data_IF_004088555747
#
_entry.id   IF_004088555747
#
_cell.length_a   1.000
_cell.length_b   1.000
_cell.length_c   1.000
_cell.angle_alpha   90.00
_cell.angle_beta   90.00
_cell.angle_gamma   90.00
#
_symmetry.space_group_name_H-M   'P 1'
#
loop_
_entity.id
_entity.type
_entity.pdbx_description
1 polymer ?
#
# COMPACT_ATOMS: atom_id res chain seq x y z
N UNK A 1 -11.16 1.59 11.47
CA UNK A 1 -10.89 2.71 12.03
C UNK A 1 -9.67 2.68 10.87
N UNK A 2 -9.86 3.77 10.33
CA UNK A 2 -9.06 4.31 9.04
C UNK A 2 -7.17 3.70 9.59
N UNK A 3 -7.20 4.40 10.49
CA UNK A 3 -5.68 4.68 10.63
C UNK A 3 -4.63 3.38 11.20
N UNK A 4 -5.56 2.39 12.05
CA UNK A 4 -5.19 0.84 11.93
C UNK A 4 -5.55 0.06 10.77
N UNK A 5 -6.70 0.90 9.29
CA UNK A 5 -6.23 -0.18 7.90
C UNK A 5 -5.13 0.51 7.30
N UNK A 6 -4.73 1.91 7.12
CA UNK A 6 -3.94 2.35 6.78
C UNK A 6 -2.38 1.90 6.86
N UNK A 7 -1.76 1.84 8.52
CA UNK A 7 -1.05 1.46 8.67
C UNK A 7 -0.93 -0.33 7.91
N UNK A 8 -1.74 -1.19 8.11
CA UNK A 8 -1.56 -2.17 7.52
C UNK A 8 -1.67 -2.63 6.17
N UNK A 9 -2.64 -1.29 5.82
CA UNK A 9 -2.30 -1.80 4.31
C UNK A 9 -0.57 -1.26 3.50
N UNK A 10 -0.39 -0.55 4.23
CA UNK A 10 1.69 -0.22 3.88
C UNK A 10 2.15 -1.14 4.35
N UNK A 11 2.10 -1.51 5.87
CA UNK A 11 2.81 -3.26 6.03
C UNK A 11 3.11 -4.29 4.71
N UNK A 12 1.47 -4.69 4.32
CA UNK A 12 1.17 -5.06 3.08
C UNK A 12 2.30 -4.76 1.89
N UNK A 13 2.10 -3.50 1.84
CA UNK A 13 2.06 -2.95 0.09
C UNK A 13 4.23 -3.14 0.13
N UNK A 14 4.58 -2.78 1.46
CA UNK A 14 6.12 -2.99 2.23
C UNK A 14 6.34 -4.45 1.52
N UNK A 15 5.74 -5.13 2.44
CA UNK A 15 5.98 -6.59 2.45
C UNK A 15 5.99 -6.95 0.62
N UNK A 16 5.04 -6.79 0.11
CA UNK A 16 4.48 -7.41 -1.15
C UNK A 16 6.28 -6.87 -2.36
N UNK A 17 6.67 -5.80 -1.83
CA UNK A 17 7.99 -5.14 -2.45
C UNK A 17 9.26 -6.31 -2.14
N UNK A 18 9.03 -7.76 -1.41
CA UNK A 18 10.38 -8.40 -0.55
C UNK A 18 9.71 -9.75 -1.77
N UNK A 19 11.19 -9.80 -2.30
CA UNK A 19 11.57 -10.88 -3.15
C UNK A 19 11.18 -12.38 -2.22
N UNK A 20 10.55 -13.37 -3.06
CA UNK A 20 10.20 -14.22 -2.47
C UNK A 20 9.06 -14.66 -1.30
N UNK A 21 8.22 -13.28 -0.81
CA UNK A 21 7.21 -13.48 0.20
C UNK A 21 6.27 -13.12 -0.95
N UNK A 22 4.88 -13.77 -0.45
CA UNK A 22 3.76 -13.98 -1.13
C UNK A 22 3.16 -13.23 -0.15
N UNK A 23 2.59 -12.21 -0.24
CA UNK A 23 1.63 -10.91 0.89
C UNK A 23 -0.24 -10.73 -0.31
N UNK A 24 -1.15 -11.46 0.67
CA UNK A 24 -2.57 -11.24 0.12
C UNK A 24 -2.69 -9.86 0.58
N UNK A 25 -3.79 -9.49 -0.69
CA UNK A 25 -3.97 -8.41 -0.63
C UNK A 25 -4.80 -7.83 0.77
N UNK A 26 -4.75 -6.35 1.07
CA UNK A 26 -5.31 -5.93 2.16
C UNK A 26 -6.95 -6.65 2.58
N UNK A 27 -7.66 -6.21 0.85
CA UNK A 27 -8.81 -6.29 0.46
C UNK A 27 -9.62 -7.78 0.94
N UNK A 28 -8.96 -8.34 0.84
CA UNK A 28 -9.29 -10.00 0.78
C UNK A 28 -8.84 -10.21 2.24
N UNK A 29 -7.46 -10.01 3.57
CA UNK A 29 -7.02 -10.50 5.01
C UNK A 29 -8.26 -9.43 5.36
N UNK A 30 -8.72 -8.18 5.72
CA UNK A 30 -9.60 -7.59 5.87
C UNK A 30 -11.16 -7.97 6.13
N UNK A 31 -11.40 -9.21 5.23
CA UNK A 31 -12.92 -10.28 5.75
C UNK A 31 -12.73 -10.32 6.77
N UNK A 32 -11.56 -10.59 6.94
CA UNK A 32 -11.49 -11.17 8.58
C UNK A 32 -11.15 -10.12 10.15
N UNK A 33 -11.23 -8.97 9.25
CA UNK A 33 -11.08 -8.15 10.59
C UNK A 33 -11.75 -8.04 11.43
N UNK A 34 -11.94 -7.78 13.15
CA UNK A 34 -12.90 -8.29 14.25
C UNK A 34 -13.70 -9.47 14.49
N UNK A 35 -13.33 -10.26 13.93
CA UNK A 35 -14.03 -11.74 13.98
C UNK A 35 -13.20 -12.90 14.56
N UNK A 36 -13.66 -13.02 15.85
CA UNK A 36 -12.70 -14.05 15.99
C UNK A 36 -13.22 -15.51 15.22
N UNK A 37 -11.97 -15.56 14.67
CA UNK A 37 -11.47 -16.53 13.74
C UNK A 37 -10.30 -17.59 14.20
N UNK A 38 -10.55 -18.96 13.94
CA UNK A 38 -9.11 -19.72 14.03
C UNK A 38 -8.27 -19.42 13.36
N UNK A 39 -6.92 -19.19 13.44
CA UNK A 39 -5.80 -18.46 12.53
C UNK A 39 -5.71 -19.91 11.89
N UNK A 40 -5.92 -21.14 12.08
CA UNK A 40 -5.65 -22.57 11.06
C UNK A 40 -6.70 -22.15 10.35
N UNK A 41 -8.23 -21.39 10.04
CA UNK A 41 -9.12 -21.54 8.79
C UNK A 41 -8.46 -19.85 8.05
N UNK A 42 -7.73 -19.30 8.72
CA UNK A 42 -7.53 -17.90 8.37
C UNK A 42 -6.55 -19.03 7.29
N UNK A 43 -5.51 -19.37 7.85
CA UNK A 43 -4.28 -20.06 6.35
C UNK A 43 -5.37 -20.74 5.55
N UNK A 44 -6.13 -21.92 6.01
CA UNK A 44 -6.90 -22.37 4.69
C UNK A 44 -7.37 -21.59 3.92
N UNK A 45 -8.19 -20.38 4.34
CA UNK A 45 -9.36 -20.28 3.07
C UNK A 45 -8.01 -18.63 2.14
N UNK A 46 -7.23 -18.41 2.87
CA UNK A 46 -6.34 -17.59 2.14
C UNK A 46 -5.13 -18.18 1.52
N UNK A 47 -5.03 -19.67 1.75
CA UNK A 47 -3.65 -20.45 1.58
C UNK A 47 -2.55 -19.95 1.87
N UNK A 48 -2.19 -19.58 3.03
CA UNK A 48 -0.71 -18.59 3.92
C UNK A 48 -0.63 -19.96 5.23
N UNK A 49 1.05 -19.81 5.16
CA UNK A 49 1.53 -20.12 5.80
C UNK A 49 1.96 -19.11 7.78
N UNK A 50 1.25 -18.13 7.05
CA UNK A 50 1.87 -17.13 8.41
C UNK A 50 0.79 -16.46 8.40
N UNK A 51 0.06 -15.84 9.57
CA UNK A 51 -0.49 -14.39 9.78
C UNK A 51 0.11 -13.55 10.40
N UNK A 52 -0.08 -12.51 10.30
CA UNK A 52 0.23 -11.21 10.64
C UNK A 52 -0.85 -10.56 11.05
N UNK A 53 -1.55 -10.22 12.78
CA UNK A 53 -2.15 -9.43 13.04
C UNK A 53 -1.73 -8.35 14.25
N UNK A 54 -2.66 -7.99 14.70
CA UNK A 54 -2.23 -6.86 15.70
C UNK A 54 -3.33 -5.77 16.29
N UNK A 55 -2.84 -4.90 16.91
CA UNK A 55 -4.16 -3.76 17.51
C UNK A 55 -2.99 -2.32 17.43
N UNK A 56 -3.89 -1.37 16.60
CA UNK A 56 -3.40 -0.22 17.07
C UNK A 56 -4.24 0.80 17.99
N UNK A 57 -3.73 1.37 19.23
CA UNK A 57 -4.46 2.39 19.66
C UNK A 57 -3.74 3.60 19.66
N UNK A 58 -4.51 4.57 18.92
CA UNK A 58 -3.91 5.81 18.96
C UNK A 58 -4.52 6.96 20.02
N UNK A 59 -3.84 7.79 21.04
CA UNK A 59 -4.50 8.58 22.37
C UNK A 59 -3.32 10.16 21.83
N UNK A 60 -4.55 11.19 21.27
CA UNK A 60 -3.91 12.25 20.90
C UNK A 60 -2.60 12.07 20.27
N UNK A 61 -1.54 12.33 20.62
CA UNK A 61 0.15 11.82 19.78
C UNK A 61 0.36 10.79 20.61
N UNK A 62 -0.05 10.07 21.21
CA UNK A 62 0.66 8.67 21.47
C UNK A 62 -0.03 7.57 20.54
N UNK A 63 0.73 6.75 19.72
CA UNK A 63 0.67 5.40 19.78
C UNK A 63 1.09 4.37 20.33
N UNK A 64 0.16 3.07 20.41
CA UNK A 64 0.35 2.42 20.93
C UNK A 64 0.00 0.56 19.73
N UNK A 65 1.01 0.16 19.02
CA UNK A 65 0.88 -1.05 18.36
C UNK A 65 1.15 -2.04 18.93
N UNK A 66 0.94 -3.13 18.62
CA UNK A 66 0.77 -4.59 19.12
C UNK A 66 1.25 -4.93 17.85
N UNK A 67 2.08 -5.96 17.14
CA UNK A 67 1.59 -6.64 15.87
C UNK A 67 2.52 -7.96 16.27
N UNK A 68 2.23 -9.08 16.25
CA UNK A 68 2.72 -10.46 16.16
C UNK A 68 2.23 -10.93 14.47
N UNK A 69 3.56 -11.85 14.31
CA UNK A 69 3.62 -12.91 13.08
C UNK A 69 3.30 -14.37 13.68
N UNK A 70 2.14 -14.98 13.32
CA UNK A 70 1.86 -16.26 13.95
C UNK A 70 1.91 -17.44 13.10
N UNK A 71 2.48 -18.57 13.07
CA UNK A 71 2.66 -19.44 12.18
C UNK A 71 1.11 -20.28 12.48
N UNK A 72 0.61 -20.72 10.83
CA UNK A 72 -0.51 -21.62 10.85
C UNK A 72 -1.08 -22.80 10.88
N UNK A 73 0.24 -23.31 10.76
CA UNK A 73 0.38 -24.93 11.03
C UNK A 73 0.35 -25.36 13.03
N UNK A 74 1.04 -24.63 13.81
CA UNK A 74 0.93 -24.66 15.17
C UNK A 74 0.44 -23.15 16.07
N UNK A 75 0.15 -22.50 15.26
CA UNK A 75 -0.77 -21.59 16.33
C UNK A 75 0.23 -21.25 17.05
N UNK A 76 1.84 -20.99 16.91
CA UNK A 76 3.08 -20.68 17.85
C UNK A 76 2.72 -19.22 16.89
N UNK A 77 3.44 -18.44 17.97
CA UNK A 77 4.18 -16.92 17.27
C UNK A 77 5.51 -16.93 17.05
N UNK A 78 5.75 -16.46 16.08
CA UNK A 78 7.24 -16.66 15.10
C UNK A 78 7.85 -15.30 15.56
N UNK A 79 7.05 -14.50 15.88
CA UNK A 79 7.25 -12.38 16.30
C UNK A 79 6.43 -12.10 17.27
N UNK A 80 6.49 -11.39 18.04
CA UNK A 80 5.51 -10.67 18.65
C UNK A 80 6.39 -9.40 19.17
N UNK A 81 5.99 -8.44 19.26
CA UNK A 81 6.84 -6.65 19.76
C UNK A 81 5.06 -5.82 19.76
N UNK A 82 5.92 -4.98 20.91
CA UNK A 82 4.66 -3.46 21.39
C UNK A 82 5.29 -2.36 21.14
N UNK A 83 4.92 -1.41 20.40
CA UNK A 83 5.40 -0.17 19.96
C UNK A 83 4.60 0.72 21.07
N UNK A 84 5.76 1.31 21.94
CA UNK A 84 4.72 2.81 22.65
C UNK A 84 5.61 4.34 22.14
N UNK A 85 4.75 4.68 21.32
CA UNK A 85 5.58 5.96 20.75
C UNK A 85 4.92 6.84 20.43
N UNK A 86 5.70 7.97 20.22
CA UNK A 86 4.89 9.29 19.58
C UNK A 86 4.11 9.07 17.63
N UNK A 87 3.04 9.85 17.51
CA UNK A 87 2.43 9.40 16.09
C UNK A 87 3.60 10.15 14.98
N UNK A 88 4.60 10.88 15.23
CA UNK A 88 5.29 11.46 14.91
C UNK A 88 6.93 10.12 14.05
N UNK A 89 6.64 9.28 15.06
CA UNK A 89 7.39 8.10 15.19
C UNK A 89 6.87 6.61 14.42
N UNK A 90 5.46 7.31 13.50
CA UNK A 90 4.67 5.70 12.75
C UNK A 90 5.69 5.12 11.51
N UNK A 91 6.71 6.16 10.51
CA UNK A 91 7.31 5.49 10.16
C UNK A 91 8.17 4.87 10.55
N UNK A 92 9.13 5.11 11.09
CA UNK A 92 9.81 4.67 12.11
C UNK A 92 9.46 2.80 12.82
N UNK A 93 8.31 3.00 13.22
CA UNK A 93 7.81 2.14 13.80
C UNK A 93 7.23 0.80 12.61
N UNK A 94 6.76 1.46 11.69
CA UNK A 94 6.19 0.18 10.55
C UNK A 94 7.75 0.20 9.60
N UNK A 95 8.36 0.46 9.74
CA UNK A 95 10.03 0.62 9.11
C UNK A 95 10.57 -0.87 9.91
N UNK A 96 10.20 -0.80 11.54
CA UNK A 96 10.84 -1.66 12.63
C UNK A 96 9.78 -3.00 12.38
N UNK A 97 8.71 -2.94 12.23
CA UNK A 97 7.57 -3.68 11.76
C UNK A 97 7.91 -5.02 10.61
N UNK A 98 7.89 -4.07 9.40
CA UNK A 98 7.91 -4.49 8.37
C UNK A 98 9.96 -5.59 8.52
N UNK A 99 11.30 -4.75 9.05
CA UNK A 99 12.04 -5.37 8.94
C UNK A 99 12.14 -6.61 10.08
N UNK A 100 11.44 -6.72 11.07
CA UNK A 100 11.30 -7.91 12.03
C UNK A 100 10.40 -9.01 11.53
N UNK A 101 9.36 -8.36 10.66
CA UNK A 101 8.62 -10.35 9.52
C UNK A 101 9.37 -10.44 8.95
N UNK A 102 10.67 -9.72 7.84
CA UNK A 102 11.48 -10.23 7.12
C UNK A 102 12.54 -10.92 7.58
N UNK A 103 12.88 -10.84 9.02
CA UNK A 103 14.09 -11.05 9.08
C UNK A 103 13.11 -12.52 10.05
N UNK A 104 11.99 -12.46 10.54
CA UNK A 104 11.75 -13.61 11.11
C UNK A 104 11.53 -14.76 9.77
N UNK A 105 10.73 -14.07 8.96
CA UNK A 105 10.36 -15.04 7.63
C UNK A 105 11.33 -16.14 6.75
N UNK A 106 12.17 -14.70 6.27
CA UNK A 106 13.62 -14.81 5.24
C UNK A 106 14.95 -14.97 6.52
N UNK A 107 15.13 -14.54 7.07
CA UNK A 107 16.69 -14.64 7.84
C UNK A 107 17.21 -13.26 7.52
N UNK A 108 16.98 -12.48 7.01
CA UNK A 108 17.37 -10.89 6.57
C UNK A 108 16.86 -10.93 5.60
N UNK A 109 17.63 -9.31 5.53
CA UNK A 109 17.29 -8.46 4.11
C UNK A 109 18.36 -7.99 3.45
N UNK A 110 18.06 -8.01 1.39
CA UNK A 110 19.01 -7.47 1.04
C UNK A 110 19.32 -5.75 1.56
N UNK A 111 20.21 -5.09 0.65
CA UNK A 111 20.62 -4.07 0.65
C UNK A 111 19.51 -3.21 -0.29
N UNK A 112 18.77 -3.55 -0.98
CA UNK A 112 17.74 -2.88 -1.84
C UNK A 112 16.11 -3.08 -1.10
N UNK A 113 16.00 -4.53 -0.47
CA UNK A 113 14.92 -4.89 0.42
C UNK A 113 14.81 -3.61 2.10
N UNK A 114 16.11 -3.59 2.30
CA UNK A 114 16.60 -2.41 3.12
C UNK A 114 16.16 -1.03 3.01
N UNK A 115 16.41 -0.49 2.13
CA UNK A 115 15.71 1.06 1.17
C UNK A 115 14.79 0.73 1.00
N UNK A 116 13.99 -0.44 0.77
CA UNK A 116 12.98 -0.16 0.11
C UNK A 116 11.74 0.20 1.98
N UNK A 117 12.44 -0.97 2.87
CA UNK A 117 11.45 -1.09 3.88
C UNK A 117 11.64 0.47 4.98
N UNK A 118 13.26 1.01 4.69
CA UNK A 118 13.28 2.65 5.38
C UNK A 118 12.74 4.10 4.66
N UNK A 119 12.46 3.41 3.78
CA UNK A 119 11.55 4.49 2.89
C UNK A 119 10.65 5.46 3.88
N UNK A 120 10.69 6.39 3.91
CA UNK A 120 9.47 7.50 4.32
C UNK A 120 8.57 7.91 3.12
N UNK A 121 7.27 7.97 3.38
CA UNK A 121 6.16 8.42 2.19
C UNK A 121 6.21 10.21 2.49
N UNK A 122 6.13 10.44 3.85
CA UNK A 122 6.41 11.47 4.23
C UNK A 122 7.45 12.39 5.18
N UNK A 123 7.62 13.48 5.63
CA UNK A 123 8.54 13.69 6.95
C UNK A 123 7.05 14.45 7.59
N UNK A 124 6.31 14.36 7.54
CA UNK A 124 4.54 15.36 7.85
C UNK A 124 3.71 14.23 8.30
N UNK A 125 3.81 14.11 9.50
CA UNK A 125 2.67 12.96 10.08
C UNK A 125 1.43 13.34 9.84
N UNK A 126 0.97 14.98 10.18
CA UNK A 126 -0.41 15.42 9.96
C UNK A 126 -0.78 15.11 7.87
N UNK A 127 0.19 15.46 7.43
CA UNK A 127 0.34 15.09 5.68
C UNK A 127 0.08 13.61 5.50
N UNK A 128 0.62 12.59 6.38
CA UNK A 128 0.32 11.29 6.27
C UNK A 128 -1.19 10.21 6.90
N UNK A 129 -1.19 11.37 7.74
CA UNK A 129 -3.16 11.38 8.34
C UNK A 129 -3.99 11.86 7.49
N UNK A 130 -4.14 12.59 6.72
CA UNK A 130 -4.55 13.59 5.73
C UNK A 130 -4.50 12.30 4.25
N UNK A 131 -3.69 11.59 4.52
CA UNK A 131 -3.38 10.49 2.86
C UNK A 131 -4.04 9.26 3.34
N UNK A 132 -4.12 8.92 4.60
CA UNK A 132 -4.41 7.70 5.50
C UNK A 132 -6.12 8.10 5.06
N UNK A 133 -6.98 9.28 5.38
CA UNK A 133 -8.21 9.33 5.26
C UNK A 133 -8.78 9.52 4.14
N UNK A 134 -7.72 10.11 3.29
CA UNK A 134 -7.97 9.81 1.07
C UNK A 134 -8.21 8.87 0.94
N UNK A 135 -7.21 7.64 1.23
CA UNK A 135 -7.51 6.21 1.18
C UNK A 135 -8.36 5.27 1.65
N UNK A 136 -9.11 5.37 3.01
CA UNK A 136 -10.24 4.94 3.57
C UNK A 136 -11.20 5.68 3.08
N UNK A 137 -11.24 6.83 2.43
CA UNK A 137 -12.31 7.56 1.77
C UNK A 137 -12.58 6.87 0.11
N UNK A 138 -11.18 6.69 0.02
CA UNK A 138 -11.27 5.49 -1.62
C UNK A 138 -12.21 4.44 -1.06
N UNK A 139 -11.36 3.46 -0.16
CA UNK A 139 -12.05 1.89 -0.24
C UNK A 139 -13.74 2.45 0.49
N UNK A 140 -13.80 3.54 0.95
CA UNK A 140 -15.29 3.58 1.30
C UNK A 140 -16.48 3.83 -0.64
N UNK A 141 -15.62 4.27 -1.36
CA UNK A 141 -16.20 4.52 -2.85
C UNK A 141 -16.45 5.86 -2.78
N UNK A 142 -16.07 7.29 -1.36
CA UNK A 142 -16.85 8.41 -1.60
C UNK A 142 -15.06 9.01 -2.01
N UNK A 143 -15.38 8.81 -3.55
CA UNK A 143 -14.35 9.60 -4.09
C UNK A 143 -14.29 11.16 -4.05
N UNK A 144 -15.25 11.90 -3.37
CA UNK A 144 -15.05 13.11 -3.47
C UNK A 144 -14.21 13.68 -2.54
N UNK A 145 -14.69 13.04 -1.20
CA UNK A 145 -14.12 13.61 -0.05
C UNK A 145 -12.50 12.57 -0.15
N UNK A 146 -11.98 11.68 -0.70
CA UNK A 146 -11.07 10.93 -0.81
C UNK A 146 -10.06 12.22 -1.64
N UNK A 147 -10.17 12.92 -2.94
CA UNK A 147 -10.32 13.81 -3.48
C UNK A 147 -9.73 15.13 -2.57
N UNK A 148 -10.28 15.33 -1.50
CA UNK A 148 -9.72 16.74 -0.69
C UNK A 148 -8.98 15.96 0.14
N UNK A 149 -8.76 15.30 0.70
CA UNK A 149 -8.37 14.55 1.77
C UNK A 149 -6.79 14.97 1.03
N UNK A 150 -6.77 14.08 -0.08
CA UNK A 150 -5.16 14.37 -1.06
C UNK A 150 -4.50 15.47 -1.27
N UNK A 151 -5.75 16.47 -1.50
CA UNK A 151 -5.36 17.49 -1.71
C UNK A 151 -4.91 18.06 -0.50
N UNK A 152 -5.04 18.16 0.71
CA UNK A 152 -5.09 18.78 1.96
C UNK A 152 -3.36 17.85 2.12
N UNK A 153 -3.41 16.81 2.05
CA UNK A 153 -2.30 16.26 2.12
C UNK A 153 -0.56 16.84 1.44
N UNK A 154 -1.45 17.09 0.27
CA UNK A 154 -0.33 17.55 -0.66
C UNK A 154 -0.07 19.44 -0.80
N UNK A 155 -1.07 19.85 -0.05
CA UNK A 155 -1.00 21.36 0.62
C UNK A 155 0.26 21.73 1.67
N UNK A 156 0.11 20.16 2.59
CA UNK A 156 1.34 20.24 3.76
C UNK A 156 2.62 19.54 3.31
N UNK A 157 2.02 18.74 2.13
CA UNK A 157 3.52 18.47 2.22
C UNK A 157 3.80 18.32 0.07
N UNK A 158 4.12 19.08 -0.13
CA UNK A 158 4.19 19.33 -1.87
C UNK A 158 4.74 18.33 -2.52
N UNK A 159 5.85 17.71 -1.24
CA UNK A 159 6.92 16.60 -2.02
C UNK A 159 6.28 15.16 -1.43
N UNK A 160 4.80 15.14 -1.10
CA UNK A 160 4.43 13.81 -1.10
C UNK A 160 3.89 12.97 -1.98
N UNK A 161 4.72 12.18 -2.98
CA UNK A 161 4.67 11.67 -4.20
C UNK A 161 3.29 10.31 -3.98
N UNK A 162 3.39 9.50 -2.93
CA UNK A 162 2.02 8.74 -2.78
C UNK A 162 0.44 10.04 -2.48
N UNK A 163 0.56 10.76 -2.33
CA UNK A 163 -0.60 11.69 -2.23
C UNK A 163 -1.41 12.20 -3.48
N UNK A 164 -0.06 12.51 -4.49
CA UNK A 164 -0.45 12.77 -5.85
C UNK A 164 -1.08 11.19 -6.73
N UNK A 165 -0.10 10.25 -6.33
CA UNK A 165 -0.67 8.80 -6.84
C UNK A 165 -2.19 8.38 -6.42
N UNK A 166 -2.06 9.05 -4.66
CA UNK A 166 -3.93 8.87 -4.17
C UNK A 166 -4.68 9.39 -5.17
N UNK A 167 -4.42 11.21 -5.20
CA UNK A 167 -5.27 11.88 -6.14
C UNK A 167 -5.34 11.26 -7.83
N UNK A 168 -4.28 11.37 -8.36
CA UNK A 168 -4.62 10.26 -9.54
C UNK A 168 -5.68 9.56 -9.45
N UNK A 169 -5.53 8.43 -8.26
CA UNK A 169 -5.94 7.34 -8.60
C UNK A 169 -8.05 7.83 -8.24
N UNK A 170 -7.91 8.93 -7.55
CA UNK A 170 -9.02 9.41 -7.32
C UNK A 170 -10.03 10.10 -8.41
N UNK A 171 -9.05 10.86 -9.31
CA UNK A 171 -9.92 10.88 -10.58
C UNK A 171 -10.79 10.22 -11.36
N UNK A 172 -12.01 10.54 -11.97
CA UNK A 172 -12.32 9.14 -12.80
C UNK A 172 -11.24 9.75 -14.19
N UNK A 173 -11.37 8.70 -14.85
CA UNK A 173 -10.40 9.01 -16.01
C UNK A 173 -11.58 9.24 -17.53
N UNK A 174 -12.34 9.91 -17.47
CA UNK A 174 -13.68 10.16 -18.32
C UNK A 174 -13.62 11.54 -17.55
N UNK A 175 -13.48 12.51 -18.25
CA UNK A 175 -14.25 14.27 -17.64
C UNK A 175 -12.91 14.88 -17.43
N UNK A 176 -12.06 13.90 -16.58
CA UNK A 176 -10.96 14.60 -15.13
C UNK A 176 -9.95 14.10 -15.95
N UNK A 177 -9.04 13.22 -16.86
CA UNK A 177 -8.38 12.88 -17.79
C UNK A 177 -6.64 13.58 -17.42
N UNK A 178 -7.12 15.35 -17.90
CA UNK A 178 -5.83 16.33 -17.48
C UNK A 178 -5.35 16.29 -16.22
N UNK A 179 -6.03 16.51 -15.19
CA UNK A 179 -6.16 16.35 -14.18
C UNK A 179 -5.39 14.80 -13.47
N UNK A 180 -6.06 13.90 -13.45
CA UNK A 180 -5.40 12.89 -13.55
C UNK A 180 -4.05 12.54 -14.36
N UNK A 181 -3.98 13.06 -15.28
CA UNK A 181 -2.59 12.64 -15.95
C UNK A 181 -1.42 13.56 -15.22
N UNK A 182 -1.80 14.85 -14.61
CA UNK A 182 -0.60 15.82 -14.45
C UNK A 182 -0.54 15.64 -13.01
N UNK A 183 -1.60 15.03 -11.53
CA UNK A 183 -1.06 14.12 -10.59
C UNK A 183 -0.23 13.15 -10.90
N UNK A 184 -0.38 12.02 -11.61
CA UNK A 184 0.61 10.79 -12.03
C UNK A 184 1.92 11.47 -12.51
N UNK A 185 1.80 12.36 -13.56
CA UNK A 185 3.22 12.82 -13.85
C UNK A 185 4.03 13.49 -12.62
N UNK A 186 3.48 13.96 -11.86
CA UNK A 186 3.81 15.05 -10.16
C UNK A 186 4.09 14.11 -9.12
N UNK A 187 3.54 12.53 -9.45
CA UNK A 187 4.00 11.65 -8.27
C UNK A 187 5.35 11.08 -8.86
N UNK A 188 5.63 10.88 -10.07
CA UNK A 188 6.95 9.49 -10.88
C UNK A 188 7.99 10.65 -10.99
N UNK A 189 7.20 12.04 -11.44
CA UNK A 189 8.68 13.67 -10.80
C UNK A 189 8.98 13.32 -10.05
N UNK A 190 7.85 12.83 -8.34
CA UNK A 190 8.87 13.42 -7.51
C UNK A 190 9.76 11.45 -6.75
N UNK A 191 8.73 10.51 -7.44
CA UNK A 191 9.26 9.35 -6.90
C UNK A 191 8.58 8.39 -8.29
N UNK A 192 9.31 8.02 -9.20
CA UNK A 192 9.88 7.56 -10.44
C UNK A 192 9.67 5.77 -10.00
N UNK A 193 9.74 5.23 -8.83
CA UNK A 193 9.65 3.94 -8.08
C UNK A 193 8.31 3.55 -7.84
N UNK A 194 7.13 4.34 -8.13
CA UNK A 194 5.68 4.10 -7.90
C UNK A 194 5.12 3.27 -8.43
N UNK A 195 5.31 1.99 -7.82
CA UNK A 195 3.94 1.04 -9.17
C UNK A 195 2.52 1.49 -9.41
N UNK A 196 2.07 2.04 -8.33
CA UNK A 196 0.71 2.65 -8.77
C UNK A 196 0.79 4.21 -9.05
N UNK A 197 1.70 4.92 -9.55
CA UNK A 197 1.91 6.35 -9.99
C UNK A 197 2.00 5.53 -11.95
N UNK A 198 2.97 4.62 -12.21
CA UNK A 198 3.07 4.25 -12.92
C UNK A 198 1.57 3.26 -14.22
N UNK A 199 0.89 2.31 -13.39
CA UNK A 199 -0.21 2.25 -13.49
C UNK A 199 -1.35 3.06 -13.95
N UNK A 200 -1.36 4.30 -13.25
CA UNK A 200 -2.21 4.79 -13.61
C UNK A 200 -1.91 5.96 -14.55
N UNK A 201 -0.41 6.32 -15.03
CA UNK A 201 -0.06 6.26 -16.32
C UNK A 201 -0.45 5.41 -17.83
N UNK A 202 -0.36 3.90 -17.53
CA UNK A 202 -0.38 3.10 -18.28
C UNK A 202 -2.07 3.13 -18.63
N UNK A 203 -2.71 3.02 -17.69
CA UNK A 203 -3.92 3.71 -17.82
C UNK A 203 -4.44 4.55 -18.61
N UNK A 204 -4.27 5.51 -18.59
CA UNK A 204 -3.93 6.96 -19.13
C UNK A 204 -3.93 6.87 -20.49
N UNK A 205 -2.44 5.94 -20.98
CA UNK A 205 -2.10 5.58 -22.59
C UNK A 205 -3.11 4.85 -23.06
N UNK A 206 -3.66 3.71 -22.59
CA UNK A 206 -4.22 2.35 -23.22
C UNK A 206 -5.70 3.17 -23.59
N UNK A 207 -6.27 3.69 -22.19
CA UNK A 207 -7.81 4.19 -22.43
C UNK A 207 -7.69 5.78 -22.64
N UNK A 208 -7.10 6.77 -23.07
CA UNK A 208 -7.39 8.01 -23.66
C UNK A 208 -6.25 8.49 -24.68
N UNK A 209 -4.54 8.17 -24.70
CA UNK A 209 -3.84 7.90 -25.95
C UNK A 209 -4.03 7.20 -27.03
N UNK A 210 -4.68 5.85 -26.40
CA UNK A 210 -4.43 5.00 -27.31
C UNK A 210 -3.47 4.48 -27.89
N UNK A 211 -2.14 4.86 -26.69
CA UNK A 211 -0.72 4.24 -27.21
C UNK A 211 -0.43 2.84 -26.81
N UNK A 212 -0.73 1.87 -26.96
CA UNK A 212 -0.91 0.71 -26.59
C UNK A 212 0.88 0.01 -26.36
N UNK A 213 1.85 0.29 -27.07
CA UNK A 213 3.09 0.10 -26.84
C UNK A 213 3.64 0.98 -25.24
N UNK A 214 3.33 2.58 -25.34
CA UNK A 214 3.42 3.02 -24.35
C UNK A 214 2.69 2.07 -22.45
N UNK A 215 1.34 1.67 -22.89
CA UNK A 215 0.79 1.08 -21.91
C UNK A 215 1.32 -0.40 -21.78
N UNK A 216 2.00 -0.65 -22.39
CA UNK A 216 2.27 -2.47 -22.41
C UNK A 216 4.53 -2.08 -21.14
N UNK A 217 4.57 -1.72 -21.73
CA UNK A 217 6.10 -0.82 -20.86
C UNK A 217 5.66 -0.06 -19.90
N UNK A 218 5.18 0.25 -19.16
CA UNK A 218 4.66 0.39 -17.75
C UNK A 218 4.45 -0.11 -17.29
N UNK A 219 3.08 -1.19 -17.70
CA UNK A 219 2.73 -2.25 -16.61
C UNK A 219 3.70 -3.51 -16.35
N UNK A 220 4.65 -3.74 -17.05
CA UNK A 220 5.93 -4.87 -16.68
C UNK A 220 6.86 -3.66 -15.67
N UNK A 221 7.54 -2.27 -16.29
CA UNK A 221 7.55 -1.68 -15.22
C UNK A 221 7.28 -1.51 -13.44
N UNK A 222 5.94 -1.45 -13.96
CA UNK A 222 5.14 -1.85 -12.68
C UNK A 222 5.43 -3.03 -11.79
N UNK A 223 5.16 -4.09 -12.45
CA UNK A 223 5.28 -5.31 -12.01
C UNK A 223 6.25 -5.41 -11.64
N UNK A 224 7.85 -4.87 -11.79
CA UNK A 224 9.22 -4.98 -11.53
C UNK A 224 9.69 -4.38 -10.43
N UNK A 225 8.51 -3.12 -9.73
CA UNK A 225 8.71 -2.08 -8.69
C UNK A 225 7.88 -2.68 -7.86
N UNK A 226 6.73 -3.64 -8.16
CA UNK A 226 6.15 -4.23 -7.18
C UNK A 226 5.13 -5.34 -7.35
N UNK A 227 6.13 -6.69 -7.34
CA UNK A 227 5.98 -7.75 -8.08
C UNK A 227 4.74 -8.51 -7.12
N UNK A 228 4.62 -8.20 -6.00
CA UNK A 228 3.06 -8.54 -5.14
C UNK A 228 1.67 -7.87 -5.28
N UNK A 229 1.79 -6.65 -6.00
CA UNK A 229 0.85 -5.49 -6.02
C UNK A 229 -0.44 -6.28 -6.69
N UNK A 230 -1.11 -6.80 -5.81
CA UNK A 230 -2.94 -7.22 -6.89
C UNK A 230 -3.32 -5.84 -7.64
N UNK A 231 -3.23 -5.03 -7.21
CA UNK A 231 -3.77 -3.84 -8.12
C UNK A 231 -2.99 -3.99 -9.58
N UNK A 232 -1.53 -4.13 -9.27
CA UNK A 232 -0.82 -4.01 -10.76
C UNK A 232 -1.26 -5.36 -11.50
N UNK A 233 -1.74 -6.32 -10.82
CA UNK A 233 -1.35 -7.71 -11.79
C UNK A 233 -3.33 -7.38 -12.22
N UNK A 234 -3.87 -6.41 -11.31
CA UNK A 234 -5.39 -6.55 -12.18
C UNK A 234 -5.50 -5.62 -13.31
N UNK A 235 -5.02 -4.80 -13.15
CA UNK A 235 -4.78 -3.75 -14.10
C UNK A 235 -4.18 -3.81 -15.09
N UNK A 236 -3.21 -4.69 -15.56
CA UNK A 236 -2.47 -5.48 -16.64
C UNK A 236 -2.85 -6.90 -17.25
N UNK A 237 -3.57 -7.70 -16.07
CA UNK A 237 -4.40 -8.80 -17.02
C UNK A 237 -5.69 -8.26 -17.50
N UNK A 238 -6.44 -7.39 -16.80
CA UNK A 238 -8.12 -7.23 -16.89
C UNK A 238 -8.07 -6.34 -18.15
N UNK A 239 -7.17 -4.95 -17.32
CA UNK A 239 -7.60 -3.82 -18.91
C UNK A 239 -6.89 -4.23 -20.03
N UNK A 240 -5.19 -4.83 -19.91
CA UNK A 240 -4.58 -4.58 -20.59
C UNK A 240 -4.25 -5.97 -21.39
N UNK A 241 -4.38 -7.22 -21.10
CA UNK A 241 -4.33 -8.38 -21.90
C UNK A 241 -5.54 -8.64 -22.37
N UNK A 242 -6.74 -9.04 -21.35
CA UNK A 242 -8.30 -9.52 -21.91
C UNK A 242 -8.40 -7.98 -23.13
N UNK A 243 -7.71 -7.03 -23.38
CA UNK A 243 -8.76 -6.02 -24.65
C UNK A 243 -7.85 -6.66 -25.61
N UNK A 244 -6.63 -6.90 -25.72
CA UNK A 244 -5.69 -7.32 -26.58
C UNK A 244 -5.96 -9.08 -27.12
N UNK A 245 -6.71 -9.32 -26.59
CA UNK A 245 -6.88 -11.19 -27.37
C UNK A 245 -5.41 -12.25 -26.67
#
# INVERSE_FOLDING_TARGET
>A
DYFCDGIAEEIITTLSKINGLRVIASTSSFEFKGKENIISEIGKKLDVQTVLEGSVRKEENQLRITAQLINVSDESHLWSDQYDREIKSVFAIQSDISRSIVEALKGGLSGEEKSAIEKRPTDDAEAYELYLLGRHSMNSGDRVKAINYFRQAIDRDPDFALAYAGLANAYPIYGWYLAKQAAAEKALELDDNLAEAHTIMDNISFFQLFDIPAAERGYKRAIELNPGSAEVHFYYGYNFLMTMG
#
